data_IF_130666207401
#
_entry.id   IF_130666207401
#
_cell.length_a   1.000
_cell.length_b   1.000
_cell.length_c   1.000
_cell.angle_alpha   90.00
_cell.angle_beta   90.00
_cell.angle_gamma   90.00
#
_symmetry.space_group_name_H-M   'P 1'
#
loop_
_entity.id
_entity.type
_entity.pdbx_description
1 polymer ?
#
# COMPACT_ATOMS: atom_id res chain seq x y z
N UNK A 1 2.29 -5.07 6.45
CA UNK A 1 1.57 -6.16 7.19
C UNK A 1 0.71 -6.77 6.58
N UNK A 2 0.00 -6.42 5.59
CA UNK A 2 -1.23 -6.86 5.29
C UNK A 2 -0.93 -7.81 4.47
N UNK A 3 -0.21 -7.74 3.16
CA UNK A 3 0.82 -9.17 2.41
C UNK A 3 0.33 -10.15 3.12
N UNK A 4 1.72 -10.11 3.67
CA UNK A 4 2.55 -11.33 5.11
C UNK A 4 1.19 -11.77 5.66
N UNK A 5 0.16 -11.12 6.92
CA UNK A 5 -1.18 -11.87 7.23
C UNK A 5 -1.91 -12.52 6.70
N UNK A 6 -2.21 -11.88 5.12
CA UNK A 6 -3.07 -12.50 4.10
C UNK A 6 -2.51 -13.88 3.41
N UNK A 7 -1.16 -13.73 3.16
CA UNK A 7 -0.44 -14.87 2.87
C UNK A 7 -0.29 -16.50 4.07
N UNK A 8 0.12 -15.54 5.38
CA UNK A 8 0.15 -16.97 6.07
C UNK A 8 -1.16 -17.41 6.70
N UNK A 9 -2.27 -16.44 6.42
CA UNK A 9 -3.76 -16.58 6.68
C UNK A 9 -4.02 -17.77 5.53
N UNK A 10 -3.79 -17.74 3.89
CA UNK A 10 -3.99 -18.71 3.00
C UNK A 10 -3.61 -19.86 4.09
N UNK A 11 -1.98 -19.87 4.05
CA UNK A 11 -1.33 -20.98 4.08
C UNK A 11 -1.52 -21.90 5.44
N UNK A 12 -2.87 -21.26 6.12
CA UNK A 12 -3.00 -21.93 7.10
C UNK A 12 -4.57 -22.50 7.34
N UNK A 13 -4.77 -22.59 6.01
CA UNK A 13 -6.30 -22.38 5.92
C UNK A 13 -7.14 -21.80 6.22
N UNK A 14 -7.00 -20.53 6.77
CA UNK A 14 -8.18 -19.55 7.36
C UNK A 14 -8.84 -18.40 6.43
N UNK A 15 -7.69 -18.90 5.36
CA UNK A 15 -8.39 -17.36 3.97
C UNK A 15 -8.26 -18.48 3.19
N UNK A 16 -8.99 -17.70 1.86
CA UNK A 16 -8.60 -17.95 0.67
C UNK A 16 -7.31 -16.98 0.13
N UNK A 17 -6.56 -17.37 -1.17
CA UNK A 17 -5.68 -16.97 -1.46
C UNK A 17 -5.98 -15.13 -1.88
N UNK A 18 -7.13 -14.50 -2.50
CA UNK A 18 -8.21 -13.02 -2.70
C UNK A 18 -8.75 -13.05 -1.77
N UNK A 19 -8.12 -11.63 -0.55
CA UNK A 19 -9.02 -11.49 0.40
C UNK A 19 -8.62 -9.66 0.64
N UNK A 20 -9.60 -9.31 1.36
CA UNK A 20 -9.55 -7.88 1.82
C UNK A 20 -9.00 -7.78 3.54
N UNK A 21 -7.86 -7.18 3.59
CA UNK A 21 -7.32 -6.89 4.91
C UNK A 21 -7.83 -5.54 5.32
N UNK A 22 -8.47 -5.10 6.39
CA UNK A 22 -9.01 -4.19 6.80
C UNK A 22 -8.03 -3.46 8.13
N UNK A 23 -7.36 -2.67 7.73
CA UNK A 23 -6.26 -1.73 8.29
C UNK A 23 -6.64 -0.39 8.89
N UNK A 24 -5.90 0.15 10.16
CA UNK A 24 -6.07 1.71 9.47
C UNK A 24 -5.56 2.27 8.51
N UNK A 25 -6.40 3.23 8.04
CA UNK A 25 -5.76 3.93 6.97
C UNK A 25 -6.67 3.27 5.63
N UNK A 26 -7.60 2.29 6.12
CA UNK A 26 -8.79 1.34 4.75
C UNK A 26 -8.84 0.56 4.61
N UNK A 27 -9.20 -0.17 3.36
CA UNK A 27 -9.10 -1.52 2.81
C UNK A 27 -8.14 -1.53 2.18
N UNK A 28 -7.50 -3.01 2.11
CA UNK A 28 -6.26 -3.31 1.09
C UNK A 28 -6.61 -4.68 0.62
N UNK A 29 -6.61 -4.93 -0.93
CA UNK A 29 -6.93 -6.12 -1.52
C UNK A 29 -5.89 -6.51 -1.62
N UNK A 30 -5.78 -7.35 -1.43
CA UNK A 30 -4.77 -9.12 -1.55
C UNK A 30 -4.99 -9.67 -2.50
N UNK A 31 -4.05 -10.09 -3.46
CA UNK A 31 -4.14 -11.13 -4.11
C UNK A 31 -2.95 -12.37 -4.61
N UNK A 32 -2.92 -13.26 -3.96
CA UNK A 32 -2.09 -14.52 -3.90
C UNK A 32 -1.70 -15.17 -5.09
N UNK A 33 -1.56 -14.97 -6.51
CA UNK A 33 -1.69 -15.78 -7.69
C UNK A 33 -1.20 -17.22 -6.94
N UNK A 34 -0.98 -18.20 -8.20
CA UNK A 34 -0.87 -19.15 -8.11
C UNK A 34 0.65 -19.59 -8.26
N UNK A 35 1.52 -18.68 -9.09
CA UNK A 35 2.86 -18.68 -9.30
C UNK A 35 3.67 -18.21 -7.91
N UNK A 36 2.64 -17.77 -6.95
CA UNK A 36 3.17 -16.88 -5.64
C UNK A 36 3.55 -15.57 -5.58
N UNK A 37 3.15 -15.27 -6.79
CA UNK A 37 3.08 -13.40 -6.32
C UNK A 37 1.99 -13.08 -5.72
N UNK A 38 2.01 -12.00 -4.75
CA UNK A 38 1.45 -10.93 -4.21
C UNK A 38 0.84 -9.92 -4.87
N UNK A 39 -0.15 -9.59 -5.26
CA UNK A 39 -0.56 -8.10 -5.43
C UNK A 39 -1.62 -7.42 -4.62
N UNK A 40 -1.00 -6.29 -4.05
CA UNK A 40 -1.75 -5.48 -3.38
C UNK A 40 -2.58 -4.19 -3.73
N UNK A 41 -3.67 -4.23 -3.53
CA UNK A 41 -4.43 -3.28 -4.64
C UNK A 41 -5.22 -2.51 -3.45
N UNK A 42 -5.05 -0.69 -2.75
CA UNK A 42 -5.56 -0.20 -2.19
C UNK A 42 -5.69 1.28 -2.67
N UNK A 43 -6.52 2.11 -2.03
CA UNK A 43 -6.77 3.82 -2.58
C UNK A 43 -5.48 4.25 -2.47
N UNK A 44 -4.78 5.68 -3.19
CA UNK A 44 -4.27 6.61 -2.63
C UNK A 44 -4.78 7.86 -3.36
N UNK A 45 -4.24 8.80 -2.48
CA UNK A 45 -4.57 10.01 -2.79
C UNK A 45 -3.35 11.47 -3.13
N UNK A 46 -3.77 12.07 -3.51
CA UNK A 46 -2.87 13.43 -3.94
C UNK A 46 -3.06 14.40 -2.74
N UNK A 47 -1.73 14.39 -1.88
CA UNK A 47 -1.40 15.56 -0.75
C UNK A 47 -0.63 16.48 -1.03
N UNK A 48 0.43 16.80 -1.46
CA UNK A 48 1.31 17.49 -1.80
C UNK A 48 1.88 16.79 -2.87
N UNK A 49 3.04 18.24 -3.59
CA UNK A 49 4.13 18.22 -3.99
C UNK A 49 5.32 19.21 -3.96
N UNK A 50 6.46 18.82 -3.80
CA UNK A 50 7.13 19.77 -3.65
C UNK A 50 8.86 19.24 -3.23
N UNK A 51 9.74 20.02 -3.69
CA UNK A 51 11.12 20.10 -3.86
C UNK A 51 11.83 19.78 -2.41
N UNK A 52 13.14 18.92 -1.67
CA UNK A 52 13.13 19.15 -0.36
C UNK A 52 15.35 18.58 -0.72
N UNK A 53 15.83 19.93 -0.75
CA UNK A 53 17.42 19.51 -0.41
C UNK A 53 18.08 18.84 0.33
N UNK A 54 18.62 17.40 -0.14
CA UNK A 54 19.10 16.57 0.83
C UNK A 54 19.77 16.69 1.46
N UNK A 55 21.05 17.67 1.42
CA UNK A 55 21.83 17.91 2.51
C UNK A 55 21.67 19.15 3.41
N UNK A 56 20.49 20.15 3.70
CA UNK A 56 19.82 21.45 4.32
C UNK A 56 18.70 20.76 5.23
N UNK A 57 17.76 19.75 4.53
CA UNK A 57 16.44 19.86 4.50
C UNK A 57 15.77 20.57 4.16
N UNK A 58 15.53 21.50 3.49
CA UNK A 58 14.78 22.62 3.48
C UNK A 58 14.22 22.23 2.51
N UNK A 59 12.79 22.84 2.42
CA UNK A 59 11.73 22.32 1.67
C UNK A 59 10.76 23.32 1.29
N UNK A 60 10.79 23.37 -0.26
CA UNK A 60 9.74 24.40 -1.17
C UNK A 60 8.90 23.76 -1.97
N UNK A 61 7.35 23.79 -1.84
CA UNK A 61 6.23 23.50 -1.88
C UNK A 61 6.27 23.88 -4.14
N UNK A 62 5.72 23.14 -4.75
CA UNK A 62 5.22 23.32 -5.75
C UNK A 62 4.27 24.24 -6.11
N UNK A 63 4.28 25.26 -7.17
CA UNK A 63 3.37 26.19 -7.38
C UNK A 63 1.99 25.57 -7.91
N UNK A 64 0.75 25.21 -6.89
CA UNK A 64 -0.36 24.19 -7.44
C UNK A 64 -1.00 25.32 -8.62
N UNK A 65 -1.14 25.24 -9.84
CA UNK A 65 -1.82 25.73 -10.81
C UNK A 65 -3.78 25.39 -10.35
N UNK A 66 -4.11 26.18 -10.31
CA UNK A 66 -5.20 26.54 -9.89
C UNK A 66 -6.42 26.18 -10.83
#
# INVERSE_FOLDING_TARGET
AACAAAVCAARTDRTRRRVTVNVPGGPLHIDWRANNHVIMTGPAEWEFSGTVDPKTGDWQADEVDA
#
